data_IF_465115939797
#
_entry.id   IF_465115939797
#
_cell.length_a   1.000
_cell.length_b   1.000
_cell.length_c   1.000
_cell.angle_alpha   90.00
_cell.angle_beta   90.00
_cell.angle_gamma   90.00
#
_symmetry.space_group_name_H-M   'P 1'
#
loop_
_entity.id
_entity.type
_entity.pdbx_description
1 polymer ?
#
# COMPACT_ATOMS: atom_id res chain seq x y z
N UNK A 1 10.10 -8.99 -15.50
CA UNK A 1 9.52 -10.58 -15.80
C UNK A 1 9.90 -11.07 -17.28
N UNK A 2 9.14 -10.39 -18.29
CA UNK A 2 9.35 -10.87 -19.74
C UNK A 2 11.39 -11.01 -20.08
N UNK A 3 11.93 -10.06 -19.84
CA UNK A 3 13.06 -10.09 -20.42
C UNK A 3 14.31 -11.60 -19.32
N UNK A 4 13.73 -11.21 -18.28
CA UNK A 4 14.32 -12.64 -17.33
C UNK A 4 13.67 -14.31 -18.48
N UNK A 5 12.47 -14.27 -18.59
CA UNK A 5 11.92 -15.36 -19.15
C UNK A 5 12.94 -15.62 -20.30
N UNK A 6 12.98 -14.75 -21.11
CA UNK A 6 14.37 -14.67 -22.62
C UNK A 6 15.11 -14.74 -21.94
N UNK A 7 15.96 -13.99 -21.51
CA UNK A 7 16.92 -14.65 -20.69
C UNK A 7 17.28 -16.11 -20.13
N UNK A 8 16.59 -16.90 -19.09
CA UNK A 8 16.52 -17.63 -18.76
C UNK A 8 16.84 -19.01 -19.77
N UNK A 9 15.72 -18.38 -20.69
CA UNK A 9 15.60 -19.28 -21.83
C UNK A 9 16.91 -19.17 -23.10
N UNK A 10 17.38 -18.33 -23.58
CA UNK A 10 18.34 -18.14 -24.10
C UNK A 10 19.59 -19.01 -22.78
N UNK A 11 19.66 -19.23 -21.56
CA UNK A 11 20.88 -19.60 -20.90
C UNK A 11 20.48 -21.26 -20.93
N UNK A 12 19.05 -21.61 -21.80
CA UNK A 12 18.65 -23.08 -21.11
C UNK A 12 18.32 -23.62 -19.64
N UNK A 13 17.50 -22.54 -19.03
CA UNK A 13 17.04 -23.23 -18.05
C UNK A 13 15.41 -22.92 -18.08
N UNK A 14 14.62 -24.22 -17.42
CA UNK A 14 13.74 -24.50 -17.98
C UNK A 14 12.59 -23.69 -16.91
N UNK A 15 11.83 -22.43 -17.10
CA UNK A 15 11.34 -21.64 -16.11
C UNK A 15 9.88 -21.87 -15.87
N UNK A 16 8.90 -21.47 -14.99
CA UNK A 16 7.60 -21.01 -14.90
C UNK A 16 7.63 -20.32 -14.32
N UNK A 17 6.32 -19.29 -14.87
CA UNK A 17 5.79 -18.14 -14.70
C UNK A 17 4.55 -17.74 -14.44
N UNK A 18 4.29 -16.77 -12.74
CA UNK A 18 2.94 -16.75 -12.42
C UNK A 18 2.84 -15.07 -12.03
N UNK A 19 1.90 -14.54 -12.90
CA UNK A 19 1.40 -12.82 -12.65
C UNK A 19 0.20 -12.89 -12.72
N UNK A 20 -0.02 -11.77 -12.05
CA UNK A 20 -1.89 -11.57 -12.37
C UNK A 20 -2.37 -11.48 -13.35
N UNK A 21 -2.14 -12.02 -14.46
CA UNK A 21 -2.87 -12.70 -15.40
C UNK A 21 -3.59 -13.88 -15.92
N UNK A 22 -2.31 -14.95 -14.86
CA UNK A 22 -2.96 -16.27 -15.15
C UNK A 22 -3.84 -16.43 -14.04
N UNK A 23 -4.59 -17.20 -14.67
CA UNK A 23 -5.91 -18.53 -14.18
C UNK A 23 -5.51 -19.03 -12.95
N UNK A 24 -6.79 -18.89 -12.29
CA UNK A 24 -6.36 -19.94 -10.80
C UNK A 24 -6.35 -21.34 -11.32
N UNK A 25 -7.24 -22.08 -12.26
CA UNK A 25 -6.63 -23.16 -12.47
C UNK A 25 -5.31 -23.61 -13.23
N UNK A 26 -4.67 -22.60 -13.96
CA UNK A 26 -3.34 -23.09 -14.44
C UNK A 26 -2.23 -22.30 -13.22
N UNK A 27 -2.80 -21.92 -12.39
CA UNK A 27 -1.80 -21.42 -10.85
C UNK A 27 -1.27 -22.66 -9.89
N UNK A 28 -2.45 -23.51 -9.67
CA UNK A 28 -2.30 -24.51 -9.23
C UNK A 28 -1.40 -25.86 -10.15
N UNK A 29 -1.76 -25.79 -11.55
CA UNK A 29 -0.86 -26.49 -12.20
C UNK A 29 0.69 -26.07 -12.27
N UNK A 30 0.63 -25.13 -12.61
CA UNK A 30 2.37 -24.82 -12.07
C UNK A 30 2.65 -25.10 -10.96
N UNK A 31 2.27 -24.83 -9.55
CA UNK A 31 2.52 -24.99 -8.32
C UNK A 31 3.10 -26.62 -8.02
N UNK A 32 1.86 -27.47 -8.90
CA UNK A 32 2.15 -28.96 -8.48
C UNK A 32 3.40 -28.84 -9.65
N UNK A 33 3.41 -28.45 -10.72
CA UNK A 33 4.72 -29.19 -11.28
C UNK A 33 6.13 -28.52 -10.60
N UNK A 34 5.79 -27.47 -10.29
CA UNK A 34 7.01 -27.06 -9.25
C UNK A 34 7.26 -27.56 -7.76
N UNK A 35 6.99 -28.38 -7.50
CA UNK A 35 6.84 -28.74 -6.14
C UNK A 35 6.71 -30.12 -6.37
N UNK A 36 7.09 -30.67 -7.75
CA UNK A 36 7.25 -32.33 -7.96
C UNK A 36 8.62 -32.65 -8.05
N UNK A 37 9.31 -34.11 -7.10
CA UNK A 37 10.07 -34.24 -6.69
C UNK A 37 11.17 -34.22 -7.91
N UNK A 38 10.88 -34.76 -9.29
CA UNK A 38 11.60 -34.95 -10.31
C UNK A 38 10.86 -33.27 -11.02
N UNK A 39 10.86 -32.58 -10.75
CA UNK A 39 10.08 -30.99 -11.52
C UNK A 39 11.90 -31.21 -12.26
N UNK A 40 11.52 -30.76 -13.51
CA UNK A 40 12.93 -30.12 -14.44
C UNK A 40 12.91 -28.58 -14.41
N UNK A 41 12.10 -28.36 -13.94
CA UNK A 41 11.92 -26.83 -13.96
C UNK A 41 12.39 -26.00 -12.09
N UNK A 42 13.99 -25.32 -12.62
CA UNK A 42 14.81 -24.89 -11.73
C UNK A 42 14.02 -23.43 -11.38
N UNK A 43 13.94 -22.84 -11.70
CA UNK A 43 13.14 -21.09 -11.63
C UNK A 43 11.99 -20.79 -11.51
N UNK A 44 11.33 -20.33 -10.71
CA UNK A 44 9.70 -20.07 -10.56
C UNK A 44 9.64 -18.64 -10.48
N UNK A 45 9.55 -17.98 -11.79
CA UNK A 45 9.18 -16.05 -11.73
C UNK A 45 7.38 -15.84 -11.54
N UNK A 46 7.64 -15.24 -10.24
CA UNK A 46 6.83 -14.49 -9.59
C UNK A 46 6.88 -13.06 -9.64
N UNK A 47 5.78 -12.30 -9.78
CA UNK A 47 5.49 -10.94 -9.64
C UNK A 47 4.85 -10.93 -7.95
N UNK A 48 5.45 -10.21 -7.27
CA UNK A 48 5.78 -10.04 -5.97
C UNK A 48 4.12 -9.63 -5.61
N UNK A 49 3.81 -8.85 -5.72
CA UNK A 49 1.86 -8.70 -5.77
C UNK A 49 1.20 -10.16 -6.28
N UNK A 50 1.68 -10.90 -7.04
CA UNK A 50 0.96 -12.24 -7.08
C UNK A 50 1.75 -13.25 -6.20
N UNK A 51 2.44 -13.40 -5.60
CA UNK A 51 3.66 -14.03 -4.88
C UNK A 51 2.58 -13.75 -3.49
N UNK A 52 2.12 -13.03 -3.08
CA UNK A 52 1.14 -12.55 -1.60
C UNK A 52 -0.14 -13.07 -1.37
N UNK A 53 -0.60 -13.71 -2.90
CA UNK A 53 -1.89 -14.88 -3.24
C UNK A 53 -1.33 -16.15 -2.59
N UNK A 54 -1.35 -16.24 -1.34
CA UNK A 54 -1.67 -17.86 -1.10
C UNK A 54 -1.08 -18.96 -1.91
N UNK A 55 0.40 -18.72 -2.30
CA UNK A 55 1.04 -19.95 -3.39
C UNK A 55 1.67 -20.79 -2.00
N UNK A 56 2.21 -21.78 -2.56
CA UNK A 56 2.50 -22.90 -1.31
C UNK A 56 3.90 -23.70 -2.21
N UNK A 57 4.94 -22.83 -2.17
CA UNK A 57 6.14 -23.38 -2.26
C UNK A 57 7.24 -23.66 -2.05
N UNK A 58 7.08 -24.91 -1.15
CA UNK A 58 7.59 -25.37 0.13
C UNK A 58 8.57 -26.09 -0.24
N UNK A 59 8.97 -26.51 -1.48
CA UNK A 59 10.49 -26.92 -2.04
C UNK A 59 11.44 -25.86 -2.54
N UNK A 60 10.96 -24.66 -2.71
CA UNK A 60 11.97 -23.49 -2.98
C UNK A 60 12.94 -23.38 -1.52
N UNK A 61 14.36 -23.43 -2.02
CA UNK A 61 15.34 -22.76 -1.09
C UNK A 61 15.53 -21.79 -1.53
N UNK A 62 15.71 -21.03 -2.57
CA UNK A 62 16.25 -19.85 -2.82
C UNK A 62 15.19 -18.92 -3.36
N UNK A 63 15.37 -18.00 -2.70
CA UNK A 63 14.38 -16.26 -2.70
C UNK A 63 14.79 -15.50 -2.78
N UNK A 64 14.94 -15.15 -4.46
CA UNK A 64 15.85 -13.91 -4.87
C UNK A 64 15.14 -12.42 -5.17
N UNK A 65 14.34 -11.65 -4.56
CA UNK A 65 13.92 -10.18 -4.52
C UNK A 65 14.99 -8.83 -5.49
N UNK A 66 14.03 -8.97 -6.97
CA UNK A 66 14.88 -7.91 -7.77
C UNK A 66 14.11 -6.58 -7.24
N UNK A 67 12.94 -6.43 -7.33
CA UNK A 67 12.14 -5.32 -6.77
C UNK A 67 11.66 -5.11 -5.63
N UNK A 68 12.07 -4.03 -4.54
CA UNK A 68 11.63 -3.71 -3.57
C UNK A 68 10.28 -2.70 -3.13
N UNK A 69 9.54 -3.45 -2.82
CA UNK A 69 8.26 -2.74 -2.25
C UNK A 69 8.11 -1.97 -1.64
N UNK A 70 7.64 -0.99 -1.39
CA UNK A 70 7.36 0.33 -0.62
C UNK A 70 6.98 -0.52 0.20
N UNK A 71 5.88 -1.56 0.31
CA UNK A 71 5.49 -2.16 1.90
C UNK A 71 6.24 -2.96 2.00
N UNK A 72 7.21 -3.63 3.21
CA UNK A 72 7.86 -4.47 3.41
C UNK A 72 7.05 -5.86 3.43
N UNK A 73 5.76 -5.61 4.20
CA UNK A 73 4.73 -6.95 4.49
C UNK A 73 4.59 -7.75 2.95
N UNK A 74 4.20 -7.33 2.07
CA UNK A 74 4.00 -8.06 0.69
C UNK A 74 5.64 -8.66 0.10
N UNK A 75 6.60 -8.06 0.82
CA UNK A 75 8.25 -9.24 0.77
C UNK A 75 8.44 -10.21 1.61
N UNK A 76 7.93 -9.78 2.79
CA UNK A 76 7.84 -11.22 4.04
C UNK A 76 7.40 -12.09 3.59
N UNK A 77 6.17 -11.74 3.01
CA UNK A 77 4.56 -12.40 2.34
C UNK A 77 5.39 -13.50 1.67
N UNK A 78 6.06 -13.02 0.96
CA UNK A 78 6.64 -13.64 -0.42
C UNK A 78 8.15 -14.74 -0.04
N UNK A 79 8.83 -14.27 1.16
CA UNK A 79 9.25 -14.50 1.51
C UNK A 79 9.09 -16.16 1.86
N UNK A 80 7.92 -16.16 3.18
CA UNK A 80 6.71 -17.00 3.93
C UNK A 80 7.05 -18.44 2.98
N UNK A 81 6.55 -17.99 1.50
CA UNK A 81 6.21 -18.65 0.41
C UNK A 81 6.90 -20.04 0.50
N UNK A 82 8.35 -19.69 0.88
CA UNK A 82 9.31 -20.73 0.68
C UNK A 82 9.62 -21.27 1.97
N UNK A 83 9.54 -20.20 2.50
CA UNK A 83 10.13 -20.51 4.29
C UNK A 83 8.65 -20.88 4.59
N UNK A 84 8.64 -22.80 5.12
CA UNK A 84 6.73 -22.88 4.89
C UNK A 84 6.93 -24.01 5.53
N UNK A 85 6.09 -24.21 6.57
CA UNK A 85 5.85 -26.14 6.94
C UNK A 85 5.74 -27.20 6.06
N UNK A 86 6.80 -27.85 5.75
CA UNK A 86 7.03 -29.24 4.99
C UNK A 86 8.35 -28.46 3.96
N UNK A 87 9.21 -27.63 4.00
CA UNK A 87 10.85 -27.48 3.31
C UNK A 87 11.36 -28.74 4.71
N UNK A 88 12.53 -28.84 3.65
CA UNK A 88 13.64 -29.70 4.33
C UNK A 88 14.75 -28.62 4.03
N UNK A 89 15.47 -28.26 2.61
CA UNK A 89 16.18 -27.70 2.78
C UNK A 89 16.20 -26.18 3.27
N UNK A 90 17.58 -25.36 3.92
CA UNK A 90 17.58 -24.18 4.36
C UNK A 90 17.31 -23.29 3.45
N UNK A 91 16.79 -22.39 3.87
CA UNK A 91 15.76 -21.13 2.83
C UNK A 91 16.78 -19.81 3.12
N UNK A 92 17.43 -19.76 1.95
CA UNK A 92 18.66 -17.99 1.46
C UNK A 92 17.29 -16.69 0.69
N UNK A 93 17.45 -15.71 1.69
CA UNK A 93 16.91 -14.96 0.59
C UNK A 93 17.97 -13.96 0.25
N UNK A 94 18.01 -13.51 -0.78
CA UNK A 94 18.99 -12.27 -1.56
C UNK A 94 17.70 -11.59 -1.96
N UNK A 95 18.39 -10.14 -1.55
CA UNK A 95 17.67 -9.06 -2.34
C UNK A 95 18.72 -8.20 -2.93
N UNK A 96 18.62 -8.18 -4.12
CA UNK A 96 19.00 -7.35 -5.08
C UNK A 96 19.02 -5.55 -5.21
N UNK A 97 20.03 -4.91 -4.91
CA UNK A 97 19.96 -3.18 -4.88
C UNK A 97 21.03 -2.87 -5.31
N UNK A 98 20.57 -1.45 -6.72
CA UNK A 98 21.46 -1.05 -7.45
C UNK A 98 22.14 0.22 -5.91
N UNK A 99 23.42 0.73 -6.73
CA UNK A 99 23.78 1.76 -5.99
C UNK A 99 23.24 2.78 -6.75
N UNK A 100 21.67 3.35 -6.24
CA UNK A 100 21.18 4.18 -7.07
C UNK A 100 20.40 4.90 -5.66
N UNK A 101 20.52 6.17 -5.56
CA UNK A 101 19.52 7.67 -4.54
C UNK A 101 18.46 6.74 -4.19
N UNK A 102 17.58 6.49 -5.32
CA UNK A 102 15.97 5.77 -4.88
C UNK A 102 15.83 4.42 -4.55
N UNK A 103 16.64 3.39 -5.32
CA UNK A 103 16.81 2.16 -4.60
C UNK A 103 17.03 2.42 -3.09
N UNK A 104 17.71 2.89 -3.05
CA UNK A 104 18.63 3.68 -1.02
C UNK A 104 17.32 3.65 -0.54
N UNK A 105 16.69 4.71 -1.17
CA UNK A 105 15.27 6.04 -0.26
C UNK A 105 14.15 4.62 -0.32
N UNK A 106 14.19 4.22 -0.88
CA UNK A 106 12.90 2.97 -0.70
C UNK A 106 13.16 2.10 0.11
N UNK A 107 14.60 1.44 0.01
CA UNK A 107 14.85 0.51 1.13
C UNK A 107 14.85 0.98 3.36
N UNK A 108 15.61 2.38 2.96
CA UNK A 108 15.71 2.96 4.06
C UNK A 108 14.30 2.86 4.45
N UNK A 109 13.09 3.78 3.86
CA UNK A 109 11.60 3.77 4.16
C UNK A 109 10.92 2.57 4.48
N UNK A 110 11.58 0.99 3.95
CA UNK A 110 11.14 -0.09 4.11
C UNK A 110 11.28 -0.80 5.23
N UNK A 111 12.39 -0.20 5.61
CA UNK A 111 13.36 -0.66 6.79
C UNK A 111 12.83 0.04 7.96
N UNK A 112 12.42 1.35 8.02
CA UNK A 112 11.42 2.44 8.86
C UNK A 112 10.25 1.47 9.42
N UNK A 113 9.33 1.00 8.26
CA UNK A 113 8.21 0.50 8.14
C UNK A 113 7.70 -0.46 9.13
N UNK A 114 9.18 -1.49 8.27
CA UNK A 114 9.04 -2.95 9.35
C UNK A 114 9.31 -2.51 10.70
N UNK A 115 10.42 -1.33 11.40
CA UNK A 115 10.76 -1.53 12.48
C UNK A 115 9.94 -1.59 13.49
N UNK A 116 9.56 -0.29 12.56
CA UNK A 116 7.68 0.10 13.41
C UNK A 116 6.72 -0.87 13.47
N UNK A 117 6.27 -1.80 12.47
CA UNK A 117 5.79 -3.00 12.60
C UNK A 117 6.11 -3.98 13.99
N UNK A 118 7.00 -4.49 13.66
CA UNK A 118 7.83 -4.69 15.09
C UNK A 118 7.43 -4.64 15.79
N UNK A 119 8.22 -3.75 16.56
CA UNK A 119 7.38 -2.77 17.54
C UNK A 119 5.85 -2.86 18.21
N UNK A 120 4.96 -2.83 16.74
CA UNK A 120 3.61 -3.04 17.40
C UNK A 120 3.09 -4.72 17.44
N UNK A 121 4.15 -5.32 17.14
CA UNK A 121 3.53 -6.76 16.93
C UNK A 121 4.15 -7.34 17.79
N UNK A 122 5.60 -6.99 18.70
CA UNK A 122 5.61 -7.60 20.21
C UNK A 122 4.72 -6.71 21.39
N UNK A 123 4.00 -5.09 20.78
CA UNK A 123 3.47 -4.70 21.53
C UNK A 123 2.35 -5.64 22.03
N UNK A 124 1.66 -6.59 20.77
CA UNK A 124 0.66 -7.13 20.65
C UNK A 124 1.05 -8.36 21.00
N UNK A 125 1.79 -9.25 21.01
CA UNK A 125 2.34 -10.63 21.73
C UNK A 125 1.96 -10.92 23.16
N UNK A 126 2.18 -9.88 23.96
CA UNK A 126 1.84 -9.69 25.29
C UNK A 126 0.09 -9.81 25.57
N UNK A 127 -1.03 -9.96 24.27
CA UNK A 127 -2.23 -9.97 25.07
C UNK A 127 -2.53 -11.82 24.49
N UNK A 128 -1.81 -12.17 24.44
CA UNK A 128 -2.78 -14.21 24.44
C UNK A 128 -1.80 -14.46 25.71
N UNK A 129 -0.66 -14.22 26.41
CA UNK A 129 -0.22 -14.91 27.47
C UNK A 129 -0.97 -14.15 28.87
N UNK A 130 -2.26 -14.14 28.88
CA UNK A 130 -3.19 -13.41 30.06
C UNK A 130 -3.46 -14.30 31.06
N UNK A 131 -2.38 -15.29 31.50
CA UNK A 131 -2.01 -15.97 32.65
C UNK A 131 -0.46 -16.01 33.25
N UNK A 132 -0.31 -15.31 34.57
CA UNK A 132 0.02 -15.27 35.58
C UNK A 132 1.40 -14.08 35.14
N UNK A 133 1.18 -12.94 36.02
CA UNK A 133 2.03 -12.33 37.37
C UNK A 133 3.75 -12.52 36.98
N UNK A 134 4.72 -10.96 37.05
CA UNK A 134 5.87 -11.22 36.75
C UNK A 134 6.68 -11.24 35.85
N UNK A 135 5.99 -10.93 34.23
CA UNK A 135 6.67 -10.46 32.92
C UNK A 135 6.78 -9.20 33.00
N UNK A 136 6.71 -7.89 34.48
CA UNK A 136 6.85 -6.68 33.91
C UNK A 136 7.90 -6.48 33.75
N UNK A 137 9.30 -7.02 34.16
CA UNK A 137 10.40 -6.84 34.29
C UNK A 137 11.23 -7.24 32.60
N UNK A 138 10.48 -8.60 32.37
CA UNK A 138 10.65 -8.82 31.41
C UNK A 138 10.57 -8.32 29.99
N UNK A 139 8.95 -7.90 30.28
CA UNK A 139 8.63 -6.56 29.22
C UNK A 139 9.39 -5.47 29.32
N UNK A 140 10.10 -4.80 30.35
CA UNK A 140 11.00 -3.83 30.12
C UNK A 140 12.29 -4.03 29.70
N UNK A 141 12.65 -5.34 30.01
CA UNK A 141 14.27 -5.86 29.29
C UNK A 141 14.30 -6.28 27.94
N UNK A 142 12.79 -6.82 27.41
CA UNK A 142 12.86 -6.98 26.07
C UNK A 142 12.89 -5.35 25.36
N UNK A 143 11.88 -5.06 25.55
CA UNK A 143 11.90 -3.61 24.76
C UNK A 143 12.67 -2.71 25.42
N UNK A 144 13.71 -2.72 26.21
CA UNK A 144 15.18 -1.84 26.68
C UNK A 144 16.00 -2.13 24.96
N UNK A 145 15.96 -3.60 25.21
CA UNK A 145 16.86 -4.35 24.24
C UNK A 145 16.76 -3.95 22.71
N UNK A 146 15.10 -3.80 22.70
CA UNK A 146 14.88 -3.59 21.29
C UNK A 146 14.76 -1.79 20.78
N UNK A 147 14.38 -1.30 22.17
CA UNK A 147 15.33 0.03 22.24
C UNK A 147 16.41 0.50 22.08
N UNK A 148 17.42 -0.23 22.38
CA UNK A 148 19.11 -0.15 22.11
C UNK A 148 19.46 -0.64 20.67
N UNK A 149 18.64 -1.67 20.27
CA UNK A 149 18.69 -2.28 18.94
C UNK A 149 18.19 -0.82 18.06
N UNK A 150 17.14 0.00 17.89
CA UNK A 150 16.48 0.74 17.25
C UNK A 150 17.90 2.34 17.36
N UNK A 151 17.94 2.41 18.51
CA UNK A 151 18.96 3.21 18.36
C UNK A 151 20.49 2.89 17.72
N UNK A 152 20.66 1.68 18.05
CA UNK A 152 22.13 1.26 17.03
C UNK A 152 21.64 1.13 15.51
N UNK A 153 20.37 0.56 15.00
CA UNK A 153 20.03 0.85 13.82
C UNK A 153 19.41 2.20 12.67
N UNK A 154 19.43 3.06 14.33
CA UNK A 154 19.04 4.45 13.99
C UNK A 154 20.53 5.35 13.52
N UNK A 155 21.47 4.99 14.45
CA UNK A 155 23.06 5.32 14.68
C UNK A 155 24.27 4.47 13.64
N UNK A 156 23.75 3.39 13.14
CA UNK A 156 24.46 2.33 11.89
C UNK A 156 23.32 2.89 11.17
N UNK A 157 24.83 3.94 10.50
CA UNK A 157 24.82 3.71 9.03
C UNK A 157 25.57 1.94 8.68
N UNK A 158 24.98 1.77 7.35
CA UNK A 158 24.85 0.45 7.15
C UNK A 158 26.10 0.44 6.76
N UNK A 159 26.76 -0.91 7.30
CA UNK A 159 27.99 -1.42 7.56
C UNK A 159 28.44 -1.94 6.21
N UNK A 160 28.81 -1.14 5.33
CA UNK A 160 29.49 -1.94 4.66
C UNK A 160 30.37 -0.19 3.60
N UNK A 161 31.72 -0.36 4.39
CA UNK A 161 32.46 0.09 3.65
C UNK A 161 33.19 1.84 4.58
N UNK A 162 33.31 1.17 5.94
CA UNK A 162 34.36 2.40 6.64
C UNK A 162 35.58 1.32 7.12
N UNK A 163 36.30 1.27 5.77
CA UNK A 163 37.55 0.40 6.31
C UNK A 163 38.94 0.78 5.53
N UNK A 164 38.97 1.92 5.28
CA UNK A 164 40.51 2.46 4.49
C UNK A 164 40.43 4.15 4.79
N UNK A 165 41.09 4.24 6.09
CA UNK A 165 42.10 5.29 5.85
C UNK A 165 42.38 5.84 4.73
N UNK A 166 42.04 6.90 4.23
CA UNK A 166 42.43 7.47 2.70
C UNK A 166 44.03 8.26 3.09
N UNK A 167 44.74 7.39 3.46
CA UNK A 167 46.24 7.72 2.94
C UNK A 167 46.62 7.13 2.16
N UNK A 168 47.55 8.51 0.62
CA UNK A 168 46.97 7.90 -0.43
C UNK A 168 47.97 6.69 -0.80
N UNK A 169 47.60 6.29 -1.88
CA UNK A 169 48.31 5.48 -3.25
C UNK A 169 47.32 5.22 -4.31
N UNK A 170 47.32 6.36 -5.64
CA UNK A 170 46.91 5.89 -6.76
C UNK A 170 47.96 4.50 -7.52
N UNK A 171 47.06 3.45 -7.11
CA UNK A 171 47.47 2.01 -8.06
C UNK A 171 47.13 0.92 -7.39
N UNK A 172 45.76 0.39 -7.82
CA UNK A 172 45.20 -0.97 -6.99
C UNK A 172 44.06 -1.38 -7.94
N UNK A 173 43.42 -1.29 -9.04
CA UNK A 173 42.26 -1.37 -10.00
C UNK A 173 41.82 -2.95 -10.03
N UNK A 174 43.31 -3.61 -9.69
CA UNK A 174 42.59 -5.23 -10.15
C UNK A 174 43.04 -6.22 -9.33
N UNK A 175 43.10 -5.35 -7.71
CA UNK A 175 43.04 -6.47 -6.61
C UNK A 175 41.76 -6.39 -5.86
N UNK A 176 40.83 -5.78 -6.48
CA UNK A 176 39.40 -5.17 -5.58
C UNK A 176 38.40 -6.30 -6.34
N UNK A 177 38.49 -6.73 -7.79
CA UNK A 177 37.39 -7.46 -8.11
C UNK A 177 37.65 -8.90 -7.63
N UNK A 178 38.65 -9.53 -7.24
CA UNK A 178 38.75 -11.09 -6.83
C UNK A 178 38.24 -10.76 -5.58
N UNK A 179 38.60 -9.87 -4.54
CA UNK A 179 37.90 -9.99 -3.00
C UNK A 179 36.59 -10.22 -3.06
N UNK A 180 35.84 -9.01 -4.14
CA UNK A 180 34.36 -9.22 -4.36
C UNK A 180 33.64 -10.44 -4.59
N UNK A 181 34.29 -11.39 -5.24
CA UNK A 181 34.00 -12.96 -6.17
C UNK A 181 34.23 -13.65 -4.61
N UNK A 182 35.34 -13.44 -3.92
CA UNK A 182 35.21 -14.47 -2.83
C UNK A 182 34.39 -14.12 -1.62
N UNK A 183 34.12 -12.80 -1.62
CA UNK A 183 32.92 -12.50 -0.25
C UNK A 183 31.54 -12.77 -1.37
N UNK A 184 31.12 -12.48 -2.03
CA UNK A 184 29.43 -13.47 -2.84
C UNK A 184 29.70 -14.89 -2.90
N UNK A 185 30.74 -15.70 -3.30
CA UNK A 185 31.14 -17.05 -2.79
C UNK A 185 30.58 -17.59 -1.68
N UNK A 186 31.11 -16.68 -0.48
CA UNK A 186 30.68 -17.16 1.13
C UNK A 186 29.69 -16.87 1.10
N UNK A 187 29.07 -15.64 0.89
CA UNK A 187 27.68 -15.12 0.74
C UNK A 187 26.09 -16.19 0.74
N UNK A 188 26.72 -16.92 -0.55
CA UNK A 188 26.00 -17.72 -1.31
C UNK A 188 25.82 -19.26 -1.05
N UNK A 189 27.21 -19.57 -0.55
CA UNK A 189 27.27 -20.61 -0.01
C UNK A 189 27.07 -21.20 1.45
N UNK A 190 26.33 -22.49 1.71
CA UNK A 190 25.49 -22.82 2.60
C UNK A 190 26.59 -23.40 3.46
N UNK A 191 27.61 -24.51 2.73
CA UNK A 191 28.41 -25.35 3.57
C UNK A 191 29.80 -24.99 2.92
N UNK A 192 31.02 -25.94 3.10
CA UNK A 192 31.80 -25.85 2.40
C UNK A 192 32.08 -26.85 0.73
N UNK A 193 31.24 -27.84 0.80
CA UNK A 193 31.05 -28.16 -1.00
C UNK A 193 30.56 -26.85 -1.85
N UNK A 194 29.60 -26.68 -1.41
CA UNK A 194 28.83 -25.39 -2.24
C UNK A 194 30.28 -24.53 -2.44
N UNK A 195 30.51 -23.44 -1.40
CA UNK A 195 31.52 -22.75 -1.38
C UNK A 195 32.68 -23.21 -2.78
N UNK A 196 33.44 -24.70 -1.90
CA UNK A 196 34.77 -25.05 -3.62
C UNK A 196 33.91 -25.47 -4.57
N UNK A 197 32.50 -25.72 -5.13
CA UNK A 197 31.95 -25.72 -6.23
C UNK A 197 31.78 -24.87 -6.91
N UNK A 198 31.63 -23.33 -6.31
CA UNK A 198 31.53 -21.71 -6.79
C UNK A 198 32.83 -21.32 -7.12
N UNK A 199 33.92 -21.79 -6.31
CA UNK A 199 35.28 -20.90 -6.64
C UNK A 199 35.50 -22.03 -7.78
N UNK A 200 35.41 -23.60 -7.94
CA UNK A 200 35.80 -24.06 -9.37
C UNK A 200 34.80 -23.69 -10.36
N UNK A 201 33.72 -23.31 -10.49
CA UNK A 201 32.69 -22.49 -11.37
C UNK A 201 33.82 -21.71 -11.80
N UNK A 202 34.00 -20.49 -11.28
CA UNK A 202 34.89 -19.03 -11.43
C UNK A 202 36.28 -19.49 -11.84
N UNK A 203 36.56 -20.51 -11.40
CA UNK A 203 38.25 -20.51 -12.50
C UNK A 203 38.11 -21.38 -13.57
N UNK A 204 36.66 -22.30 -13.69
CA UNK A 204 36.39 -23.06 -15.12
C UNK A 204 36.11 -21.63 -15.89
N UNK A 205 35.16 -20.45 -15.54
CA UNK A 205 34.69 -19.24 -16.16
C UNK A 205 35.26 -18.23 -17.08
N UNK A 206 36.78 -17.78 -16.07
CA UNK A 206 38.34 -18.05 -16.77
C UNK A 206 39.12 -18.66 -18.03
N UNK A 207 38.85 -19.80 -18.19
CA UNK A 207 39.16 -20.32 -18.86
C UNK A 207 38.37 -20.41 -20.10
N UNK A 208 37.00 -19.63 -20.29
CA UNK A 208 36.56 -20.30 -21.61
C UNK A 208 36.12 -19.07 -22.85
N UNK A 209 35.96 -17.84 -22.01
CA UNK A 209 35.78 -16.61 -22.58
C UNK A 209 35.43 -15.32 -21.33
N UNK A 210 36.18 -14.56 -20.96
CA UNK A 210 35.96 -13.56 -19.78
C UNK A 210 34.86 -13.14 -20.06
N UNK A 211 34.12 -12.59 -19.26
CA UNK A 211 32.49 -12.08 -19.49
C UNK A 211 33.16 -11.21 -20.09
N UNK A 212 32.05 -10.33 -21.22
CA UNK A 212 32.04 -8.78 -21.29
C UNK A 212 32.08 -8.40 -20.20
N UNK A 213 32.63 -6.80 -19.72
CA UNK A 213 33.01 -5.77 -18.86
C UNK A 213 31.79 -5.46 -18.58
N UNK A 214 31.11 -5.09 -17.54
CA UNK A 214 29.72 -4.43 -17.15
C UNK A 214 30.10 -2.89 -18.02
N UNK A 215 28.78 -3.07 -18.57
CA UNK A 215 28.97 -1.38 -18.66
C UNK A 215 28.67 -0.07 -17.68
N UNK A 216 30.34 -0.32 -17.16
CA UNK A 216 30.21 0.80 -16.08
C UNK A 216 29.82 2.62 -16.69
N UNK A 217 30.51 2.69 -17.74
CA UNK A 217 30.41 3.79 -18.43
C UNK A 217 29.34 3.99 -19.43
N UNK A 218 28.41 4.97 -19.46
CA UNK A 218 27.62 5.28 -20.27
C UNK A 218 27.74 5.47 -21.68
N UNK A 219 29.15 5.88 -21.97
CA UNK A 219 30.04 5.20 -23.47
C UNK A 219 30.13 4.27 -24.25
N UNK A 220 29.67 3.13 -23.13
CA UNK A 220 30.20 1.65 -23.59
C UNK A 220 28.91 1.20 -23.81
N UNK A 221 27.90 1.70 -23.83
CA UNK A 221 26.77 1.00 -24.07
C UNK A 221 26.48 0.87 -25.16
N UNK A 222 26.25 0.25 -25.85
CA UNK A 222 25.98 -0.26 -27.49
C UNK A 222 24.86 0.69 -28.08
N UNK A 223 24.86 1.12 -29.19
CA UNK A 223 24.13 2.47 -29.93
C UNK A 223 22.39 1.74 -30.04
N UNK A 224 22.26 0.38 -29.82
CA UNK A 224 20.80 0.41 -29.90
C UNK A 224 20.06 0.03 -28.72
N UNK A 225 20.89 -0.01 -27.59
CA UNK A 225 20.03 0.42 -26.14
C UNK A 225 20.06 2.37 -26.15
N UNK A 226 21.02 3.07 -26.38
CA UNK A 226 21.14 4.03 -26.17
C UNK A 226 19.93 4.83 -27.38
N UNK A 227 19.65 4.75 -28.39
CA UNK A 227 18.81 4.39 -29.35
C UNK A 227 17.79 3.58 -29.98
N UNK A 228 16.93 2.69 -29.17
CA UNK A 228 16.24 1.99 -29.56
C UNK A 228 15.40 2.42 -30.64
N UNK A 229 15.40 1.27 -31.44
CA UNK A 229 14.95 1.17 -32.74
C UNK A 229 13.74 0.40 -32.63
N UNK A 230 12.71 0.85 -33.21
CA UNK A 230 11.51 -0.10 -33.18
C UNK A 230 11.92 -1.26 -34.70
N UNK A 231 11.03 -2.28 -34.93
CA UNK A 231 11.01 -3.32 -35.62
C UNK A 231 11.24 -2.42 -37.06
N UNK A 232 10.36 -1.52 -37.22
CA UNK A 232 9.94 -0.95 -38.51
C UNK A 232 11.24 0.10 -39.03
N UNK A 233 12.45 -0.37 -38.50
CA UNK A 233 13.54 0.44 -38.62
C UNK A 233 13.37 2.34 -38.30
N UNK A 234 12.95 2.53 -37.56
CA UNK A 234 12.48 4.04 -37.01
C UNK A 234 12.58 4.11 -35.90
N UNK A 235 13.54 4.92 -35.24
CA UNK A 235 14.15 5.30 -34.77
C UNK A 235 13.19 5.46 -33.32
N UNK A 236 13.32 4.94 -32.20
CA UNK A 236 11.95 5.76 -31.31
C UNK A 236 12.80 7.25 -30.72
N UNK A 237 11.90 8.23 -31.44
CA UNK A 237 12.68 9.40 -31.06
C UNK A 237 13.28 9.68 -29.01
N UNK A 238 14.35 9.31 -29.28
CA UNK A 238 14.92 9.93 -27.72
C UNK A 238 14.76 11.45 -28.16
N UNK A 239 14.17 12.12 -27.43
CA UNK A 239 13.95 13.85 -27.01
C UNK A 239 15.64 13.56 -26.40
N UNK A 240 16.08 14.04 -27.29
CA UNK A 240 17.65 14.88 -26.65
C UNK A 240 17.15 15.94 -25.57
N UNK A 241 17.90 15.70 -24.18
CA UNK A 241 17.65 16.48 -23.73
C UNK A 241 19.02 18.10 -23.75
N UNK A 242 18.11 19.07 -23.83
CA UNK A 242 18.85 20.49 -24.00
C UNK A 242 19.22 21.02 -22.99
N UNK A 243 20.36 21.09 -21.91
CA UNK A 243 20.64 21.40 -20.94
C UNK A 243 20.55 23.17 -21.17
N UNK A 244 20.58 23.67 -21.97
CA UNK A 244 20.58 25.36 -22.11
C UNK A 244 18.59 25.94 -22.12
N UNK A 245 17.48 24.62 -22.60
CA UNK A 245 16.68 25.08 -22.62
C UNK A 245 15.83 24.36 -21.56
N UNK A 246 15.84 25.82 -20.64
CA UNK A 246 15.36 25.99 -19.38
C UNK A 246 13.91 24.89 -18.80
N UNK A 247 14.02 23.84 -18.48
CA UNK A 247 13.03 22.58 -18.50
C UNK A 247 11.90 23.58 -18.15
N UNK A 248 10.97 23.44 -19.09
CA UNK A 248 9.41 23.69 -19.06
C UNK A 248 8.68 22.40 -18.18
N UNK A 249 8.81 22.70 -17.09
CA UNK A 249 7.74 21.67 -16.31
C UNK A 249 6.20 21.69 -16.71
N UNK A 250 6.42 20.62 -17.61
CA UNK A 250 4.98 20.28 -17.49
C UNK A 250 5.01 19.87 -16.07
N UNK A 251 3.82 19.71 -15.24
CA UNK A 251 3.33 19.48 -14.23
C UNK A 251 2.48 18.97 -14.50
N UNK A 252 3.13 17.08 -13.86
CA UNK A 252 2.83 15.79 -14.53
C UNK A 252 2.64 15.59 -12.97
N UNK A 253 0.87 16.62 -13.47
CA UNK A 253 0.07 15.90 -12.30
C UNK A 253 -0.57 14.32 -12.29
N UNK A 254 0.13 13.65 -11.40
CA UNK A 254 -0.65 12.72 -11.29
C UNK A 254 -2.09 12.39 -10.37
N UNK A 255 -3.06 13.25 -11.20
CA UNK A 255 -4.26 12.76 -11.28
C UNK A 255 -4.75 11.71 -12.27
N UNK A 256 -5.00 10.55 -11.98
CA UNK A 256 -5.22 9.19 -12.59
C UNK A 256 -7.04 9.20 -13.24
N UNK A 257 -7.20 10.97 -13.34
CA UNK A 257 -8.82 10.94 -13.79
C UNK A 257 -9.91 10.99 -12.66
N UNK A 258 -9.17 10.26 -11.72
CA UNK A 258 -10.42 9.89 -10.68
C UNK A 258 -9.62 10.59 -9.47
N UNK A 259 -11.24 11.50 -9.37
CA UNK A 259 -10.94 12.31 -7.86
C UNK A 259 -10.75 11.30 -6.79
N UNK A 260 -10.52 11.35 -5.51
CA UNK A 260 -10.66 10.28 -4.42
C UNK A 260 -12.07 10.08 -4.01
N UNK A 261 -12.89 10.50 -5.03
CA UNK A 261 -14.00 10.49 -4.47
C UNK A 261 -14.56 9.14 -5.38
N UNK A 262 -14.23 8.85 -7.08
CA UNK A 262 -14.11 8.09 -7.76
C UNK A 262 -13.21 6.80 -7.08
N UNK A 263 -12.18 7.02 -6.47
CA UNK A 263 -11.57 5.52 -6.16
C UNK A 263 -12.29 4.87 -5.04
N UNK A 264 -12.48 5.76 -4.13
CA UNK A 264 -13.56 5.36 -2.60
C UNK A 264 -14.57 4.87 -3.58
N UNK A 265 -15.29 5.19 -4.14
CA UNK A 265 -16.66 4.67 -4.55
C UNK A 265 -16.22 3.43 -5.91
N UNK A 266 -14.96 3.00 -6.38
CA UNK A 266 -14.80 2.30 -6.28
C UNK A 266 -14.44 0.81 -5.45
N UNK A 267 -13.67 1.14 -4.63
CA UNK A 267 -13.63 0.75 -3.61
C UNK A 267 -14.80 0.22 -3.08
N UNK A 268 -15.51 1.10 -2.49
CA UNK A 268 -17.04 0.92 -1.74
C UNK A 268 -17.53 -0.02 -2.41
N UNK A 269 -18.00 0.01 -3.50
CA UNK A 269 -18.47 -1.08 -4.60
C UNK A 269 -17.68 -2.21 -4.95
N UNK A 270 -16.74 -2.38 -4.72
CA UNK A 270 -15.77 -4.03 -3.98
C UNK A 270 -16.05 -4.53 -2.90
N UNK A 271 -15.77 -3.75 -1.88
CA UNK A 271 -16.08 -4.02 -0.77
C UNK A 271 -17.84 -4.44 -0.51
N UNK A 272 -18.71 -3.54 -1.09
CA UNK A 272 -20.41 -3.72 -1.08
C UNK A 272 -20.34 -5.51 -1.85
N UNK A 273 -19.61 -5.52 -3.03
CA UNK A 273 -19.98 -6.59 -3.74
C UNK A 273 -19.25 -7.79 -2.91
N UNK A 274 -18.54 -7.80 -2.75
CA UNK A 274 -17.55 -8.91 -1.15
C UNK A 274 -18.83 -9.14 -0.38
N UNK A 275 -19.22 -8.26 0.52
CA UNK A 275 -19.66 -8.51 1.54
C UNK A 275 -21.67 -8.69 0.90
N UNK A 276 -21.84 -8.48 0.10
CA UNK A 276 -22.96 -9.39 -0.42
C UNK A 276 -22.72 -10.82 -1.19
N UNK A 277 -21.12 -10.86 -1.85
CA UNK A 277 -20.33 -12.23 -1.90
C UNK A 277 -21.10 -13.31 -0.32
N UNK A 278 -20.00 -12.40 1.14
CA UNK A 278 -20.18 -13.20 1.95
C UNK A 278 -21.54 -13.32 2.47
N UNK A 279 -22.50 -12.97 2.59
CA UNK A 279 -24.05 -12.35 2.97
C UNK A 279 -25.04 -13.63 2.38
N UNK A 280 -24.74 -13.92 0.92
CA UNK A 280 -25.27 -14.64 -0.09
C UNK A 280 -24.35 -16.39 0.55
N UNK A 281 -23.64 -16.33 0.52
CA UNK A 281 -22.83 -17.26 1.21
C UNK A 281 -23.11 -17.77 2.73
N UNK A 282 -23.78 -16.81 3.29
CA UNK A 282 -24.19 -16.75 4.98
C UNK A 282 -25.41 -17.27 4.56
N UNK A 283 -26.52 -16.83 3.86
CA UNK A 283 -27.70 -17.42 3.85
C UNK A 283 -28.21 -19.19 3.08
N UNK A 284 -26.97 -19.46 2.43
CA UNK A 284 -26.82 -20.13 1.63
C UNK A 284 -26.75 -21.27 3.05
N UNK A 285 -25.74 -21.29 3.45
CA UNK A 285 -25.32 -22.05 4.94
C UNK A 285 -26.54 -21.99 5.84
N UNK A 286 -27.47 -20.98 6.43
CA UNK A 286 -28.18 -20.78 6.98
C UNK A 286 -29.83 -21.19 6.33
N UNK A 287 -29.55 -21.69 4.99
CA UNK A 287 -30.71 -22.65 4.17
C UNK A 287 -30.54 -24.06 4.37
N UNK A 288 -29.04 -24.39 4.37
CA UNK A 288 -28.94 -25.61 4.41
C UNK A 288 -29.29 -26.15 6.12
N UNK A 289 -29.22 -25.20 7.08
CA UNK A 289 -29.28 -25.75 8.53
C UNK A 289 -31.02 -25.60 8.90
N UNK A 290 -31.77 -25.34 8.12
CA UNK A 290 -33.44 -25.54 8.34
C UNK A 290 -34.42 -26.09 7.36
N UNK A 291 -34.05 -27.28 7.11
CA UNK A 291 -35.02 -28.33 6.36
C UNK A 291 -36.08 -28.93 7.70
N UNK A 292 -36.71 -28.33 7.93
CA UNK A 292 -38.40 -28.54 8.68
C UNK A 292 -39.12 -27.62 8.21
N UNK A 293 -40.26 -28.43 7.30
CA UNK A 293 -41.94 -27.89 7.25
C UNK A 293 -41.91 -26.50 6.40
N UNK A 294 -42.60 -26.74 5.03
CA UNK A 294 -43.43 -26.51 4.53
C UNK A 294 -43.41 -24.54 3.88
N UNK A 295 -43.51 -24.57 2.55
CA UNK A 295 -44.06 -23.79 1.98
C UNK A 295 -45.20 -22.69 2.70
N UNK A 296 -45.80 -21.21 1.53
CA UNK A 296 -46.07 -21.11 0.73
C UNK A 296 -45.29 -19.72 0.22
N UNK A 297 -45.95 -19.60 -1.56
CA UNK A 297 -45.09 -18.50 -2.37
C UNK A 297 -46.02 -17.14 -2.11
N UNK A 298 -45.73 -16.33 -1.68
CA UNK A 298 -46.26 -14.90 -2.18
C UNK A 298 -44.81 -14.34 -2.68
N UNK A 299 -44.77 -13.45 -3.59
CA UNK A 299 -43.38 -12.44 -3.73
C UNK A 299 -44.28 -11.24 -3.61
N UNK A 300 -43.31 -10.32 -2.35
CA UNK A 300 -43.16 -9.57 -2.07
C UNK A 300 -43.07 -8.02 -2.99
N UNK A 301 -44.17 -7.12 -3.14
CA UNK A 301 -44.00 -5.66 -4.02
C UNK A 301 -43.72 -4.71 -2.66
N UNK A 302 -42.67 -3.84 -3.11
CA UNK A 302 -41.95 -2.89 -2.80
C UNK A 302 -43.07 -2.17 -1.21
N UNK A 303 -42.80 -2.54 -0.53
CA UNK A 303 -43.36 -1.33 0.57
C UNK A 303 -42.10 -1.20 1.48
N UNK A 304 -41.71 -0.06 1.99
CA UNK A 304 -41.09 0.62 2.79
C UNK A 304 -41.42 0.50 4.35
N UNK A 305 -40.44 0.07 4.87
CA UNK A 305 -41.18 0.00 6.31
C UNK A 305 -40.81 1.78 7.01
N UNK A 306 -42.14 2.13 7.12
CA UNK A 306 -41.95 3.31 7.54
C UNK A 306 -40.89 3.77 9.09
N UNK A 307 -39.70 4.96 9.17
CA UNK A 307 -39.00 5.02 10.46
C UNK A 307 -37.56 5.26 10.04
N UNK A 308 -37.12 4.80 8.80
CA UNK A 308 -35.45 5.12 8.92
C UNK A 308 -35.52 6.49 7.91
N UNK A 309 -34.60 7.06 7.76
CA UNK A 309 -34.40 8.19 6.94
C UNK A 309 -33.85 7.71 5.99
N UNK A 310 -33.99 8.70 4.78
CA UNK A 310 -33.82 8.29 3.19
C UNK A 310 -32.26 8.83 3.11
N UNK A 311 -31.39 7.85 1.93
CA UNK A 311 -30.63 8.27 1.42
C UNK A 311 -30.25 9.41 1.37
N UNK A 312 -30.81 10.26 0.53
CA UNK A 312 -30.95 11.68 0.10
C UNK A 312 -30.80 12.52 1.71
N UNK A 313 -31.62 12.21 2.43
CA UNK A 313 -31.10 12.65 3.75
C UNK A 313 -30.11 12.62 4.37
N UNK A 314 -29.44 11.42 4.17
CA UNK A 314 -27.67 11.08 4.36
C UNK A 314 -27.56 12.05 3.55
N UNK A 315 -27.01 12.23 2.59
CA UNK A 315 -26.53 12.86 1.63
C UNK A 315 -26.98 14.00 1.92
N UNK A 316 -27.77 14.69 2.44
CA UNK A 316 -27.79 15.98 3.10
C UNK A 316 -26.86 16.89 4.17
N UNK A 317 -26.72 15.60 5.39
CA UNK A 317 -26.04 15.59 5.91
C UNK A 317 -24.47 15.27 5.59
N UNK A 318 -24.19 14.54 5.66
CA UNK A 318 -22.90 14.33 4.71
C UNK A 318 -22.14 15.75 4.74
N UNK A 319 -22.88 16.51 3.57
CA UNK A 319 -22.67 18.12 2.69
C UNK A 319 -22.90 18.99 4.05
N UNK A 320 -23.78 19.09 5.19
CA UNK A 320 -23.48 19.91 6.32
C UNK A 320 -22.37 19.31 7.29
N UNK A 321 -22.31 18.21 7.25
CA UNK A 321 -20.70 17.88 8.42
C UNK A 321 -19.48 18.36 7.08
N UNK A 322 -19.81 18.30 5.96
CA UNK A 322 -18.33 19.06 5.12
C UNK A 322 -18.66 20.60 4.96
N UNK A 323 -19.35 21.33 5.58
CA UNK A 323 -19.43 22.36 5.53
C UNK A 323 -19.06 23.35 6.49
N UNK A 324 -19.08 22.43 8.03
CA UNK A 324 -18.86 22.61 9.52
C UNK A 324 -17.23 22.40 9.26
N UNK A 325 -16.86 21.62 8.54
CA UNK A 325 -15.39 21.14 8.61
C UNK A 325 -14.91 22.39 7.69
N UNK A 326 -15.40 22.96 7.05
CA UNK A 326 -14.63 23.71 6.10
C UNK A 326 -14.58 25.13 6.68
N UNK A 327 -14.94 25.43 7.99
CA UNK A 327 -15.13 26.87 8.27
C UNK A 327 -13.68 27.09 8.79
N UNK A 328 -13.27 28.43 8.53
CA UNK A 328 -12.30 28.86 8.75
C UNK A 328 -11.99 30.11 9.83
N UNK A 329 -11.15 30.15 11.10
CA UNK A 329 -11.29 31.54 11.56
C UNK A 329 -10.88 32.78 10.65
N UNK A 330 -12.16 34.27 10.91
CA UNK A 330 -11.68 34.86 9.71
C UNK A 330 -10.00 35.98 9.89
N UNK A 331 -9.66 35.68 10.82
CA UNK A 331 -8.16 36.26 11.34
C UNK A 331 -7.13 35.63 10.75
N UNK A 332 -7.02 34.44 11.71
CA UNK A 332 -5.98 33.36 11.46
C UNK A 332 -6.15 32.43 9.80
N UNK A 333 -6.80 32.47 9.68
CA UNK A 333 -7.53 31.04 8.33
C UNK A 333 -7.47 29.87 8.92
N UNK A 334 -6.82 29.75 10.34
CA UNK A 334 -7.00 28.32 10.99
C UNK A 334 -8.31 27.50 10.62
N UNK A 335 -8.40 26.39 10.16
CA UNK A 335 -9.57 25.48 10.41
C UNK A 335 -10.02 25.65 11.68
N UNK A 336 -11.56 25.39 12.12
CA UNK A 336 -11.47 25.56 13.14
C UNK A 336 -11.86 23.83 13.70
N UNK A 337 -11.96 23.48 13.08
CA UNK A 337 -12.48 22.01 12.84
C UNK A 337 -11.51 20.60 13.17
N UNK A 338 -10.07 21.06 12.70
CA UNK A 338 -8.91 20.24 12.74
C UNK A 338 -8.87 19.51 14.32
N UNK A 339 -8.84 20.08 15.18
CA UNK A 339 -8.78 19.54 16.76
C UNK A 339 -9.82 18.36 17.00
N UNK A 340 -10.72 18.17 16.61
CA UNK A 340 -12.05 17.88 16.60
C UNK A 340 -12.52 16.56 15.30
N UNK A 341 -11.97 16.65 14.38
CA UNK A 341 -11.31 15.20 13.58
C UNK A 341 -11.18 14.00 14.07
N UNK A 342 -10.83 13.95 15.06
CA UNK A 342 -10.11 12.42 15.59
C UNK A 342 -10.25 12.91 17.49
N UNK A 343 -10.44 11.48 17.87
CA UNK A 343 -10.49 11.13 19.11
C UNK A 343 -8.74 12.05 20.17
N UNK A 344 -8.86 12.24 20.93
CA UNK A 344 -7.29 12.65 21.56
C UNK A 344 -6.48 11.12 21.67
N UNK A 345 -5.24 10.68 21.81
CA UNK A 345 -4.98 9.84 21.73
C UNK A 345 -5.08 9.43 23.04
N UNK A 346 -5.38 7.62 23.70
CA UNK A 346 -5.59 6.91 24.52
C UNK A 346 -4.37 6.87 25.25
N UNK A 347 -3.25 6.92 25.20
CA UNK A 347 -2.19 7.04 25.17
C UNK A 347 -1.31 8.37 26.15
N UNK A 348 -1.35 9.10 24.78
CA UNK A 348 -0.78 10.88 25.10
C UNK A 348 -1.77 11.75 26.47
N UNK A 349 -3.39 11.33 26.33
CA UNK A 349 -3.97 12.02 26.86
C UNK A 349 -4.81 10.68 27.93
N UNK A 350 -4.46 9.65 28.78
CA UNK A 350 -5.19 8.78 29.71
C UNK A 350 -6.46 10.09 30.43
N UNK A 351 -6.02 11.02 31.11
CA UNK A 351 -7.03 11.63 31.75
C UNK A 351 -8.25 11.58 31.34
N UNK A 352 -7.80 12.15 29.56
CA UNK A 352 -9.32 12.34 28.88
C UNK A 352 -10.37 11.35 29.15
N UNK A 353 -10.11 10.06 28.81
CA UNK A 353 -10.74 9.38 29.22
C UNK A 353 -11.58 9.13 30.27
N UNK A 354 -10.62 9.48 31.43
CA UNK A 354 -11.61 9.24 32.69
C UNK A 354 -12.49 10.27 32.98
N UNK A 355 -12.29 11.50 32.46
CA UNK A 355 -13.48 12.40 32.61
C UNK A 355 -14.51 12.56 31.24
N UNK A 356 -14.46 11.86 30.04
CA UNK A 356 -14.95 11.96 29.43
C UNK A 356 -15.42 10.91 29.14
N UNK A 357 -16.96 10.38 29.60
CA UNK A 357 -17.70 9.03 29.28
C UNK A 357 -18.20 8.70 27.86
N UNK A 358 -18.33 9.47 27.04
CA UNK A 358 -19.11 9.29 25.35
C UNK A 358 -17.93 9.91 24.63
N UNK A 359 -16.46 9.53 24.30
CA UNK A 359 -15.39 10.07 23.70
C UNK A 359 -15.90 9.88 21.90
N UNK A 360 -16.38 11.12 21.14
CA UNK A 360 -16.21 10.95 20.13
C UNK A 360 -16.02 12.03 19.28
N UNK A 361 -15.51 11.79 17.83
CA UNK A 361 -15.28 13.03 16.75
C UNK A 361 -15.71 13.23 15.69
N UNK A 362 -15.54 14.21 14.97
CA UNK A 362 -16.54 14.73 13.48
C UNK A 362 -16.24 13.32 12.61
N UNK A 363 -15.10 12.63 12.49
CA UNK A 363 -14.80 11.56 11.67
C UNK A 363 -16.12 10.24 12.68
N UNK A 364 -16.57 10.13 13.48
CA UNK A 364 -16.60 9.20 13.88
C UNK A 364 -18.89 9.86 13.42
N UNK A 365 -19.26 10.81 13.57
CA UNK A 365 -20.25 11.20 12.74
C UNK A 365 -20.70 11.29 11.06
N UNK A 366 -19.37 11.48 11.14
CA UNK A 366 -19.38 11.17 9.37
C UNK A 366 -19.19 9.99 8.78
N UNK A 367 -18.95 8.59 9.17
CA UNK A 367 -18.62 7.77 9.50
C UNK A 367 -20.27 6.58 9.67
N UNK A 368 -20.81 7.21 10.59
CA UNK A 368 -22.62 6.86 10.44
C UNK A 368 -23.70 7.61 9.71
N UNK A 369 -22.99 9.22 9.21
CA UNK A 369 -23.78 9.46 8.05
C UNK A 369 -23.98 8.72 6.81
N UNK A 370 -22.22 7.96 6.70
CA UNK A 370 -21.82 7.36 5.37
C UNK A 370 -22.18 5.75 5.59
N UNK A 371 -22.61 5.20 7.05
CA UNK A 371 -23.54 3.93 6.67
C UNK A 371 -24.71 3.68 7.32
N UNK A 372 -25.09 5.26 7.13
CA UNK A 372 -27.02 4.79 7.47
C UNK A 372 -27.70 4.71 8.48
N UNK A 373 -26.39 4.77 9.89
CA UNK A 373 -26.82 4.18 11.34
C UNK A 373 -27.63 5.66 11.85
N UNK A 374 -28.20 6.41 11.56
CA UNK A 374 -29.12 7.76 12.42
C UNK A 374 -30.39 6.76 12.12
N UNK A 375 -31.22 6.65 13.04
CA UNK A 375 -32.82 6.63 12.68
C UNK A 375 -33.58 7.74 12.25
N UNK A 376 -33.09 9.15 12.75
CA UNK A 376 -33.50 9.87 12.56
C UNK A 376 -32.27 10.91 12.87
N UNK A 377 -33.06 12.71 12.64
CA UNK A 377 -32.12 13.87 13.05
C UNK A 377 -31.66 13.73 14.42
N UNK A 378 -32.39 13.60 14.76
CA UNK A 378 -32.28 14.11 16.52
C UNK A 378 -31.25 13.26 17.55
N UNK A 379 -30.71 11.58 16.92
CA UNK A 379 -29.42 10.83 17.17
C UNK A 379 -28.63 11.45 16.33
N UNK A 380 -28.59 12.18 14.97
CA UNK A 380 -27.33 13.05 14.56
C UNK A 380 -27.28 14.13 15.34
N UNK A 381 -28.20 15.05 15.75
CA UNK A 381 -27.79 16.31 16.86
C UNK A 381 -27.30 15.86 18.11
N UNK A 382 -27.65 14.80 18.83
CA UNK A 382 -27.23 14.11 19.84
C UNK A 382 -25.68 14.08 19.68
N UNK A 383 -25.19 13.35 18.46
CA UNK A 383 -23.90 13.15 18.36
C UNK A 383 -22.84 14.12 18.60
N UNK A 384 -23.14 15.08 17.64
CA UNK A 384 -23.20 17.10 17.77
C UNK A 384 -22.57 17.77 19.04
N UNK A 385 -24.02 17.17 19.82
CA UNK A 385 -24.04 17.87 21.23
C UNK A 385 -22.55 17.84 21.97
N UNK A 386 -22.75 16.25 21.82
CA UNK A 386 -21.99 15.29 22.83
C UNK A 386 -20.33 16.05 22.13
N UNK A 387 -20.07 15.76 21.05
CA UNK A 387 -18.39 16.51 20.87
C UNK A 387 -18.50 17.64 21.32
N UNK A 388 -19.21 18.87 21.20
CA UNK A 388 -19.10 20.03 21.90
C UNK A 388 -19.01 20.40 23.44
N UNK A 389 -20.05 18.96 24.07
CA UNK A 389 -20.15 19.38 25.31
C UNK A 389 -18.86 18.59 26.18
N UNK A 390 -18.39 17.92 25.33
CA UNK A 390 -16.86 17.12 25.60
C UNK A 390 -15.99 17.84 25.86
N UNK A 391 -15.44 19.20 24.91
CA UNK A 391 -14.89 19.68 24.52
C UNK A 391 -14.47 20.89 25.37
N UNK A 392 -15.93 21.48 26.19
CA UNK A 392 -16.33 22.41 27.06
C UNK A 392 -15.85 21.30 28.23
N UNK A 393 -15.97 20.38 28.64
CA UNK A 393 -16.24 19.42 29.90
C UNK A 393 -14.61 19.27 30.21
N UNK A 394 -13.99 19.28 28.66
CA UNK A 394 -12.73 18.72 29.05
C UNK A 394 -11.49 19.85 29.25
N UNK A 395 -11.83 20.59 28.43
CA UNK A 395 -10.81 21.80 28.61
C UNK A 395 -11.41 23.50 29.29
N UNK A 396 -12.63 23.25 29.75
CA UNK A 396 -12.84 24.41 30.65
C UNK A 396 -13.41 25.60 29.32
N UNK A 397 -14.53 26.50 30.19
CA UNK A 397 -15.24 27.43 29.60
C UNK A 397 -13.93 28.57 29.21
N UNK A 398 -14.26 29.15 28.29
CA UNK A 398 -13.25 29.86 27.64
C UNK A 398 -11.54 29.74 26.76
N UNK A 399 -11.75 28.35 26.93
CA UNK A 399 -10.48 27.76 26.27
C UNK A 399 -10.36 27.99 24.80
N UNK A 400 -9.13 27.86 24.10
CA UNK A 400 -9.70 28.15 22.29
C UNK A 400 -10.27 26.97 22.08
N UNK A 401 -10.40 25.77 22.58
CA UNK A 401 -11.03 24.51 22.20
C UNK A 401 -12.31 24.71 22.22
N UNK A 402 -12.74 25.02 23.39
CA UNK A 402 -14.36 25.70 23.76
C UNK A 402 -14.83 26.54 23.29
N UNK A 403 -14.53 27.46 22.49
CA UNK A 403 -14.18 29.00 21.57
C UNK A 403 -14.55 28.67 19.97
N UNK A 404 -13.97 27.62 19.98
CA UNK A 404 -13.83 26.73 18.72
C UNK A 404 -15.06 26.15 18.27
N UNK A 405 -15.19 25.36 19.08
CA UNK A 405 -16.57 24.34 19.71
C UNK A 405 -17.75 24.91 19.56
N UNK A 406 -17.80 25.99 20.28
CA UNK A 406 -18.43 27.06 19.89
C UNK A 406 -19.43 27.49 18.52
N UNK A 407 -18.16 27.96 18.13
CA UNK A 407 -17.89 28.67 16.34
C UNK A 407 -18.60 27.33 15.41
N UNK A 408 -18.14 26.10 15.78
CA UNK A 408 -18.49 25.21 14.96
C UNK A 408 -20.12 24.80 15.00
N UNK A 409 -20.51 24.96 15.88
CA UNK A 409 -22.10 24.60 16.62
C UNK A 409 -22.77 25.60 15.77
N UNK A 410 -22.46 27.08 16.32
CA UNK A 410 -23.35 27.97 15.61
C UNK A 410 -23.18 27.95 13.87
N UNK A 411 -22.14 27.24 13.50
CA UNK A 411 -22.39 27.73 11.81
C UNK A 411 -23.13 25.85 11.47
N UNK A 412 -23.01 25.25 12.23
CA UNK A 412 -23.81 23.73 12.20
C UNK A 412 -25.13 24.13 12.37
N UNK A 413 -25.82 25.07 13.47
CA UNK A 413 -27.00 25.45 13.45
C UNK A 413 -27.53 26.42 12.34
N UNK A 414 -26.26 26.53 11.26
CA UNK A 414 -26.92 28.06 10.68
C UNK A 414 -27.19 27.01 8.96
N UNK A 415 -26.46 26.11 8.77
CA UNK A 415 -25.98 25.53 7.57
C UNK A 415 -27.12 24.25 7.61
N UNK A 416 -27.66 23.73 9.01
CA UNK A 416 -28.88 22.85 9.05
C UNK A 416 -30.02 23.85 8.45
N UNK A 417 -29.88 24.56 9.35
CA UNK A 417 -31.39 25.42 8.73
C UNK A 417 -31.55 25.74 7.35
N UNK A 418 -30.24 26.36 6.79
CA UNK A 418 -30.25 26.88 5.05
C UNK A 418 -30.47 25.71 4.59
N UNK A 419 -30.07 24.04 4.50
CA UNK A 419 -30.59 23.14 3.82
C UNK A 419 -32.11 22.72 3.60
N UNK A 420 -32.76 22.71 4.75
CA UNK A 420 -34.08 22.19 4.84
C UNK A 420 -34.39 21.33 5.14
N UNK A 421 -34.67 20.45 6.23
CA UNK A 421 -34.95 18.74 6.46
C UNK A 421 -36.48 18.67 6.65
N UNK A 422 -36.75 18.80 5.65
CA UNK A 422 -38.32 18.13 5.69
C UNK A 422 -38.36 16.91 4.69
N UNK A 423 -39.03 15.91 5.00
CA UNK A 423 -38.92 14.57 4.60
C UNK A 423 -39.57 14.37 3.30
N UNK A 424 -39.66 15.44 2.57
CA UNK A 424 -40.23 15.21 1.21
C UNK A 424 -39.47 14.27 -0.02
N UNK A 425 -39.89 13.57 -0.79
CA UNK A 425 -39.21 13.25 -2.07
C UNK A 425 -38.24 13.88 -2.67
N UNK A 426 -37.00 13.97 -3.12
CA UNK A 426 -35.95 14.36 -4.01
C UNK A 426 -36.87 15.41 -4.77
N UNK A 427 -36.62 16.09 -5.45
CA UNK A 427 -37.22 17.40 -6.15
C UNK A 427 -36.86 16.50 -7.84
N UNK A 428 -37.36 16.41 -8.96
CA UNK A 428 -37.32 15.80 -9.62
C UNK A 428 -35.90 16.59 -10.44
N UNK A 429 -34.89 15.93 -11.08
CA UNK A 429 -33.47 15.72 -11.77
C UNK A 429 -34.28 16.86 -12.96
N UNK A 430 -34.06 18.02 -13.40
CA UNK A 430 -33.92 19.17 -14.74
C UNK A 430 -32.78 18.07 -15.49
N UNK A 431 -33.81 17.58 -16.62
CA UNK A 431 -32.58 16.69 -17.53
C UNK A 431 -32.04 18.33 -18.19
N UNK A 432 -30.63 17.81 -17.95
CA UNK A 432 -29.49 19.29 -18.31
C UNK A 432 -29.38 18.80 -20.29
N UNK A 433 -29.75 19.86 -20.81
CA UNK A 433 -29.64 19.67 -22.50
C UNK A 433 -28.29 19.37 -22.55
N UNK A 434 -28.12 18.42 -23.15
CA UNK A 434 -26.57 18.27 -24.01
C UNK A 434 -26.19 19.18 -24.92
N UNK A 435 -25.62 20.27 -25.00
CA UNK A 435 -25.27 20.89 -26.37
C UNK A 435 -23.91 20.25 -26.57
N UNK A 436 -23.92 19.61 -27.77
CA UNK A 436 -22.97 18.71 -28.63
C UNK A 436 -22.48 20.13 -29.00
N UNK A 437 -21.08 20.80 -28.37
CA UNK A 437 -20.29 21.16 -29.44
C UNK A 437 -19.26 20.66 -30.66
N UNK A 438 -19.65 21.37 -31.97
CA UNK A 438 -19.63 20.81 -33.12
C UNK A 438 -18.15 21.99 -33.47
N UNK A 439 -17.20 21.38 -33.58
CA UNK A 439 -15.95 22.23 -33.93
C UNK A 439 -15.85 22.30 -35.63
N UNK A 440 -16.84 23.06 -35.92
CA UNK A 440 -15.76 22.88 -37.75
C UNK A 440 -14.89 23.71 -37.68
N UNK A 441 -13.78 23.02 -38.27
CA UNK A 441 -12.38 23.74 -38.72
C UNK A 441 -12.69 24.44 -40.05
N UNK A 442 -12.29 25.49 -40.36
CA UNK A 442 -13.12 25.70 -41.86
C UNK A 442 -11.39 25.56 -42.27
N UNK A 443 -11.49 25.12 -43.45
CA UNK A 443 -10.55 24.70 -44.48
C UNK A 443 -10.35 26.16 -45.23
N UNK A 444 -8.79 26.88 -45.21
CA UNK A 444 -8.03 27.92 -45.87
C UNK A 444 -8.21 27.72 -47.25
N UNK A 445 -9.30 28.35 -47.93
CA UNK A 445 -9.03 28.78 -49.15
C UNK A 445 -7.83 28.86 -49.80
N UNK A 446 -7.03 28.02 -50.72
CA UNK A 446 -5.42 28.71 -51.07
C UNK A 446 -6.13 29.76 -52.48
N UNK A 447 -5.64 30.73 -52.43
CA UNK A 447 -5.88 32.01 -53.79
C UNK A 447 -5.15 31.54 -54.52
N UNK A 448 -5.54 31.40 -55.75
CA UNK A 448 -4.96 31.43 -57.00
C UNK A 448 -5.08 32.70 -57.49
N UNK A 449 -4.05 33.72 -57.34
CA UNK A 449 -3.56 34.89 -58.39
C UNK A 449 -2.24 35.60 -58.36
#
# INVERSE_FOLDING_TARGET
>A
MTILEDYFAYRGYATLRLDGSTPADEREKRMYKFNAPDSPYFIFLLSTRAGGLGLNLATADVVIIFDSDWNPMMDLQAQDRAHRIGQRNDVSVFRLVTYSPVEEKILNRASEKLNMSELVVEAGKFDKSSVEKDNSLERKKMMEVLLTDFDAAGTAKPAALEGASDDGDEDDDAASADSDKEDLNELLSNNEEDYNLYVGMDKESVSVVPPPSLFTDPSDVPEWIKNPTRPNGKAIGVETFDPTAGRKRKDVTYDDGLTEKQFLRMMDKQIIAEEKGKQANKAARAASASDSKSATASAPTSHQKPGLMTEWTFRKLINVCKSVIALKDPGTKRRLSDVFLEKPDPNTYPDYYQIIKKPIAINDILRKCRGHLYANLEEFWADWKILFSNAVQFNGEGSWVAVDAMALKKELERVMKKQGFEDQPPPPKKKKALRLKISLKKAKAKKAS
#
